data_IF_132589530042
#
_entry.id   IF_132589530042
#
_cell.length_a   1.000
_cell.length_b   1.000
_cell.length_c   1.000
_cell.angle_alpha   90.00
_cell.angle_beta   90.00
_cell.angle_gamma   90.00
#
_symmetry.space_group_name_H-M   'P 1'
#
loop_
_entity.id
_entity.type
_entity.pdbx_description
1 polymer ?
#
# COMPACT_ATOMS: atom_id res chain seq x y z
N UNK A 1 -39.89 -23.93 -5.98
CA UNK A 1 -38.21 -23.01 -5.58
C UNK A 1 -37.32 -23.49 -5.23
N UNK A 2 -36.55 -23.52 -6.68
CA UNK A 2 -35.34 -24.12 -6.46
C UNK A 2 -34.22 -23.19 -5.39
N UNK A 3 -33.52 -23.81 -4.50
CA UNK A 3 -32.61 -23.36 -3.68
C UNK A 3 -31.43 -23.90 -3.95
N UNK A 4 -30.50 -22.83 -5.01
CA UNK A 4 -29.17 -23.14 -5.64
C UNK A 4 -28.33 -22.73 -4.20
N UNK A 5 -27.86 -24.02 -3.25
CA UNK A 5 -26.88 -24.23 -3.06
C UNK A 5 -25.46 -24.10 -3.57
N UNK A 6 -24.78 -22.40 -3.38
CA UNK A 6 -23.78 -22.69 -4.21
C UNK A 6 -22.32 -22.99 -3.32
N UNK A 7 -21.74 -24.17 -3.75
CA UNK A 7 -20.94 -25.24 -3.06
C UNK A 7 -19.63 -24.30 -3.21
N UNK A 8 -19.27 -23.42 -2.31
CA UNK A 8 -17.64 -22.43 -2.32
C UNK A 8 -16.74 -23.55 -2.50
N UNK A 9 -15.77 -23.19 -3.10
CA UNK A 9 -14.43 -23.76 -3.28
C UNK A 9 -13.99 -23.35 -1.87
N UNK A 10 -13.73 -23.64 -0.67
CA UNK A 10 -13.40 -23.11 0.47
C UNK A 10 -12.43 -22.22 0.17
N UNK A 11 -11.81 -21.58 -0.98
CA UNK A 11 -10.50 -20.56 -0.80
C UNK A 11 -11.02 -19.02 -0.40
N UNK A 12 -10.52 -18.43 0.46
CA UNK A 12 -10.69 -17.38 0.79
C UNK A 12 -9.39 -16.29 -0.42
N UNK A 13 -10.70 -15.53 -0.91
CA UNK A 13 -10.22 -14.55 -2.29
C UNK A 13 -8.96 -13.70 -1.26
N UNK A 14 -7.68 -13.79 -1.78
CA UNK A 14 -6.81 -12.83 -1.65
C UNK A 14 -6.01 -12.01 -2.67
N UNK A 15 -6.09 -10.29 -2.38
CA UNK A 15 -4.95 -9.88 -3.49
C UNK A 15 -3.38 -9.59 -2.24
N UNK A 16 -2.68 -10.18 -3.06
CA UNK A 16 -1.41 -9.36 -2.64
C UNK A 16 -0.60 -8.66 -3.97
N UNK A 17 -0.13 -7.29 -3.23
CA UNK A 17 0.20 -6.28 -4.38
C UNK A 17 2.04 -6.32 -3.72
N UNK A 18 2.47 -6.06 -4.69
CA UNK A 18 4.11 -5.34 -4.39
C UNK A 18 4.37 -4.54 -5.70
N UNK A 19 4.73 -3.12 -4.97
CA UNK A 19 4.46 -2.14 -6.11
C UNK A 19 6.38 -1.02 -5.47
N UNK A 20 7.01 -1.17 -5.94
CA UNK A 20 8.15 -0.19 -6.53
C UNK A 20 7.44 1.49 -6.91
N UNK A 21 7.33 2.08 -5.69
CA UNK A 21 6.68 3.63 -5.69
C UNK A 21 7.49 4.64 -6.10
N UNK A 22 8.67 4.58 -5.85
CA UNK A 22 9.76 5.64 -6.31
C UNK A 22 9.11 6.84 -6.78
N UNK A 23 8.82 6.84 -8.31
CA UNK A 23 8.42 7.30 -9.34
C UNK A 23 6.86 7.94 -8.93
N UNK A 24 6.78 7.92 -7.97
CA UNK A 24 5.25 7.81 -7.31
C UNK A 24 5.10 9.01 -6.70
N UNK A 25 5.68 9.37 -5.75
CA UNK A 25 6.29 9.87 -5.27
C UNK A 25 7.62 11.05 -5.16
N UNK A 26 7.67 11.08 -6.48
CA UNK A 26 8.80 12.15 -7.34
C UNK A 26 7.25 13.28 -7.71
N UNK A 27 6.59 12.89 -8.32
CA UNK A 27 5.21 13.84 -8.13
C UNK A 27 3.71 13.45 -7.51
N UNK A 28 3.60 13.31 -6.25
CA UNK A 28 2.37 12.76 -5.49
C UNK A 28 1.58 13.74 -6.15
N UNK A 29 1.51 14.85 -6.29
CA UNK A 29 0.46 15.75 -7.22
C UNK A 29 -0.42 15.03 -7.93
N UNK A 30 0.06 14.77 -8.59
CA UNK A 30 -0.60 13.45 -9.90
C UNK A 30 -0.28 11.95 -10.29
N UNK A 31 0.74 11.53 -9.99
CA UNK A 31 1.11 10.25 -9.51
C UNK A 31 0.16 9.54 -8.66
N UNK A 32 0.02 10.13 -7.37
CA UNK A 32 -0.60 9.28 -6.07
C UNK A 32 -2.06 9.11 -6.52
N UNK A 33 -2.99 10.14 -7.00
CA UNK A 33 -4.60 10.24 -7.23
C UNK A 33 -5.07 8.61 -8.17
N UNK A 34 -3.77 9.10 -9.07
CA UNK A 34 -4.48 7.79 -10.31
C UNK A 34 -3.54 6.59 -9.79
N UNK A 35 -2.64 6.51 -9.40
CA UNK A 35 -2.35 4.79 -8.60
C UNK A 35 -3.49 4.44 -7.83
N UNK A 36 -3.84 5.84 -6.41
CA UNK A 36 -4.64 5.07 -5.90
C UNK A 36 -6.20 4.50 -6.31
N UNK A 37 -6.63 5.37 -7.45
CA UNK A 37 -7.55 5.19 -8.13
C UNK A 37 -7.69 3.99 -8.60
N UNK A 38 -6.69 3.46 -9.16
CA UNK A 38 -6.51 2.19 -9.89
C UNK A 38 -6.15 0.91 -9.12
N UNK A 39 -5.79 1.18 -8.10
CA UNK A 39 -5.50 0.01 -6.97
C UNK A 39 -6.85 -0.56 -6.14
N UNK A 40 -7.29 0.80 -6.30
CA UNK A 40 -8.64 1.04 -5.62
C UNK A 40 -10.19 0.48 -6.45
N UNK A 41 -9.72 0.64 -7.49
CA UNK A 41 -10.82 -0.19 -8.98
C UNK A 41 -10.30 -1.93 -9.26
N UNK A 42 -9.15 -2.02 -8.43
CA UNK A 42 -8.48 -3.39 -8.98
C UNK A 42 -9.09 -4.24 -7.18
N UNK A 43 -9.10 -3.82 -6.23
CA UNK A 43 -9.72 -3.89 -5.09
C UNK A 43 -11.07 -4.32 -5.35
N UNK A 44 -12.40 -3.18 -5.52
CA UNK A 44 -13.61 -3.54 -5.86
C UNK A 44 -14.12 -4.24 -7.01
N UNK A 45 -13.30 -4.74 -7.94
CA UNK A 45 -13.27 -5.58 -9.14
C UNK A 45 -13.25 -6.74 -8.74
N UNK A 46 -12.46 -7.04 -7.37
CA UNK A 46 -12.02 -8.64 -7.47
C UNK A 46 -12.29 -8.91 -5.85
N UNK A 47 -13.11 -8.00 -5.32
CA UNK A 47 -13.72 -8.35 -3.92
C UNK A 47 -12.95 -9.34 -3.36
N UNK A 48 -11.68 -9.11 -2.61
CA UNK A 48 -10.97 -9.74 -1.75
C UNK A 48 -11.20 -9.68 -0.53
N UNK A 49 -11.10 -10.78 0.32
CA UNK A 49 -11.58 -10.98 1.62
C UNK A 49 -9.94 -10.62 2.77
N UNK A 50 -9.25 -10.20 2.21
CA UNK A 50 -7.84 -10.60 2.62
C UNK A 50 -6.72 -9.39 1.58
N UNK A 51 -6.15 -8.67 1.68
CA UNK A 51 -5.40 -7.82 0.97
C UNK A 51 -4.15 -7.66 2.09
N UNK A 52 -3.23 -7.64 1.44
CA UNK A 52 -1.64 -7.06 1.67
C UNK A 52 -1.15 -6.46 0.41
N UNK A 53 -0.75 -4.99 0.58
CA UNK A 53 -0.44 -4.40 0.21
C UNK A 53 1.50 -4.01 0.42
N UNK A 54 2.43 -4.01 -0.40
CA UNK A 54 3.49 -3.81 0.24
C UNK A 54 4.30 -3.07 -0.70
N UNK A 55 4.61 -1.69 -0.16
CA UNK A 55 4.90 -0.54 -0.97
C UNK A 55 6.57 -0.23 -0.63
N UNK A 56 7.32 -0.42 -1.95
CA UNK A 56 9.14 0.00 -1.88
C UNK A 56 9.45 1.44 -2.23
N UNK A 57 10.08 1.99 -1.83
CA UNK A 57 11.11 3.17 -2.20
C UNK A 57 9.62 4.34 -2.01
N UNK A 58 8.56 4.35 -0.77
CA UNK A 58 8.04 4.81 -0.80
C UNK A 58 8.81 6.66 0.09
N UNK A 59 8.51 7.81 -0.39
CA UNK A 59 9.18 9.25 -0.38
C UNK A 59 10.33 8.99 -1.55
N UNK A 60 10.57 8.65 -2.02
CA UNK A 60 11.50 8.84 -3.48
C UNK A 60 12.57 8.80 -2.85
N UNK A 61 13.43 9.90 -3.96
CA UNK A 61 14.84 10.39 -3.66
C UNK A 61 15.09 11.34 -2.55
N UNK A 62 13.62 11.61 -2.23
CA UNK A 62 13.49 13.60 -1.66
C UNK A 62 12.65 12.99 0.10
N UNK A 63 13.33 12.32 0.72
CA UNK A 63 12.97 11.49 1.60
C UNK A 63 12.19 12.37 2.65
N UNK A 64 12.98 12.94 3.22
CA UNK A 64 12.17 14.24 4.51
C UNK A 64 11.27 15.35 4.05
N UNK A 65 11.11 15.54 2.59
CA UNK A 65 10.18 16.51 2.13
C UNK A 65 8.82 15.43 2.30
N UNK A 66 9.11 14.44 1.47
CA UNK A 66 7.53 13.10 1.62
C UNK A 66 7.15 12.75 2.60
N UNK A 67 8.19 12.53 3.81
CA UNK A 67 6.71 12.02 4.83
C UNK A 67 5.62 12.45 4.88
N UNK A 68 5.44 13.76 4.81
CA UNK A 68 4.01 14.35 5.06
C UNK A 68 3.18 13.76 3.69
N UNK A 69 3.55 13.60 2.73
CA UNK A 69 2.91 12.84 1.35
C UNK A 69 2.30 11.38 1.74
N UNK A 70 3.40 10.80 2.14
CA UNK A 70 3.45 8.85 2.73
C UNK A 70 2.11 9.10 4.10
N UNK A 71 2.20 9.57 4.91
CA UNK A 71 1.09 10.54 6.37
C UNK A 71 -0.53 10.27 5.13
N UNK A 72 -0.19 11.49 4.74
CA UNK A 72 -1.22 11.60 3.59
C UNK A 72 -2.11 10.78 2.67
N UNK A 73 -1.07 10.11 2.12
CA UNK A 73 -1.31 8.82 1.30
C UNK A 73 -1.90 7.94 1.96
N UNK A 74 -1.44 7.02 3.48
CA UNK A 74 -1.45 5.91 4.44
C UNK A 74 -3.59 6.67 4.60
N UNK A 75 -3.29 7.69 5.34
CA UNK A 75 -4.60 8.16 5.99
C UNK A 75 -5.85 8.21 4.67
N UNK A 76 -5.00 8.95 3.91
CA UNK A 76 -6.37 8.06 2.83
C UNK A 76 -7.16 7.03 2.26
N UNK A 77 -5.77 6.32 2.52
CA UNK A 77 -6.30 4.50 2.19
C UNK A 77 -7.45 4.59 3.12
N UNK A 78 -7.11 4.59 4.78
CA UNK A 78 -7.57 4.68 5.76
C UNK A 78 -9.30 4.84 5.49
N UNK A 79 -9.51 6.30 5.08
CA UNK A 79 -10.24 6.62 4.24
C UNK A 79 -11.34 6.30 3.28
N UNK A 80 -10.93 5.49 2.53
CA UNK A 80 -11.81 5.34 1.18
C UNK A 80 -12.52 4.23 1.77
N UNK A 81 -13.91 4.26 1.29
CA UNK A 81 -15.07 3.67 1.45
C UNK A 81 -14.47 1.91 0.72
N UNK A 82 -13.64 1.41 -0.10
CA UNK A 82 -13.45 0.13 -0.06
C UNK A 82 -12.69 -0.37 0.71
N UNK A 83 -11.67 0.16 1.22
CA UNK A 83 -10.99 -0.28 2.43
C UNK A 83 -11.84 -0.28 3.86
N UNK A 84 -12.44 0.42 4.46
CA UNK A 84 -13.92 0.76 5.36
C UNK A 84 -14.24 -0.30 5.54
N UNK A 85 -14.91 -1.35 4.34
CA UNK A 85 -15.44 -2.61 4.39
C UNK A 85 -15.12 -3.38 5.22
N UNK A 86 -13.68 -3.51 5.11
CA UNK A 86 -12.65 -4.60 6.29
C UNK A 86 -12.46 -4.36 7.79
N UNK A 87 -13.28 -5.56 8.50
CA UNK A 87 -13.12 -5.24 9.52
C UNK A 87 -12.35 -4.54 10.50
N UNK A 88 -10.74 -4.94 9.93
CA UNK A 88 -9.40 -4.25 10.55
C UNK A 88 -8.51 -4.24 9.13
N UNK A 89 -7.81 -2.93 9.61
CA UNK A 89 -6.83 -1.99 8.69
C UNK A 89 -5.31 -1.90 9.69
N UNK A 90 -4.23 -2.98 9.13
CA UNK A 90 -3.06 -2.72 10.05
C UNK A 90 -2.19 -2.24 9.17
N UNK A 91 -1.23 -1.15 9.34
CA UNK A 91 -0.41 -0.92 8.51
C UNK A 91 0.84 -0.68 9.25
N UNK A 92 2.19 -0.68 8.85
CA UNK A 92 3.14 -0.58 9.18
C UNK A 92 4.25 0.25 8.65
N UNK A 93 5.02 1.23 8.90
CA UNK A 93 5.78 2.27 8.24
C UNK A 93 7.27 2.26 9.24
N UNK A 94 8.06 1.86 8.12
CA UNK A 94 9.14 2.17 8.82
C UNK A 94 9.59 3.88 9.14
N UNK A 95 9.72 4.18 10.55
CA UNK A 95 9.72 5.80 10.58
C UNK A 95 11.43 5.89 11.17
N UNK A 96 12.36 5.35 11.54
CA UNK A 96 13.60 5.43 11.57
C UNK A 96 14.41 5.58 10.84
N UNK A 97 14.86 6.83 10.05
CA UNK A 97 15.46 7.45 9.51
C UNK A 97 16.98 8.14 9.81
N UNK A 98 16.94 7.86 11.04
CA UNK A 98 18.14 8.61 11.76
C UNK A 98 19.86 7.67 11.06
N UNK A 99 19.58 6.70 10.74
CA UNK A 99 20.49 5.92 10.46
C UNK A 99 21.32 5.14 8.97
N UNK A 100 21.80 6.50 8.08
CA UNK A 100 22.34 5.85 6.92
C UNK A 100 23.01 4.65 7.01
N UNK A 101 23.38 4.18 8.24
CA UNK A 101 24.63 2.58 8.13
C UNK A 101 23.25 2.08 8.38
N UNK A 102 22.35 1.74 8.75
CA UNK A 102 21.21 0.66 9.00
C UNK A 102 20.92 -0.28 7.59
N UNK A 103 20.82 0.80 6.36
CA UNK A 103 21.40 0.06 4.72
C UNK A 103 22.38 -0.49 5.24
N UNK A 104 21.45 -1.57 4.11
CA UNK A 104 22.74 -2.51 4.01
C UNK A 104 23.61 -1.73 2.79
N UNK A 105 25.36 -2.27 3.29
CA UNK A 105 26.05 -1.74 3.00
C UNK A 105 26.61 -1.83 1.53
N UNK A 106 25.96 -2.38 0.59
CA UNK A 106 26.34 -2.47 -0.82
C UNK A 106 25.85 -1.25 -1.34
N UNK A 107 26.90 0.09 -2.09
CA UNK A 107 26.71 0.95 -3.07
C UNK A 107 25.63 1.44 -2.97
N UNK A 108 26.11 2.84 -2.62
CA UNK A 108 25.78 4.41 -2.99
C UNK A 108 24.62 4.81 -3.16
N UNK A 109 23.57 3.92 -2.24
CA UNK A 109 22.22 4.35 -2.42
C UNK A 109 22.34 5.50 -1.19
N UNK A 110 21.35 6.74 -2.06
CA UNK A 110 20.63 7.64 -0.65
C UNK A 110 19.50 6.81 -0.45
N UNK A 111 19.57 7.26 1.08
CA UNK A 111 18.45 6.58 1.87
C UNK A 111 17.04 6.93 1.24
N UNK A 112 16.54 5.66 0.67
CA UNK A 112 15.27 5.13 -0.59
C UNK A 112 14.74 3.67 0.08
N UNK A 113 14.44 3.78 1.25
CA UNK A 113 13.35 2.50 1.55
C UNK A 113 12.57 2.64 2.51
N UNK A 114 11.48 3.48 2.26
CA UNK A 114 10.13 3.48 3.05
C UNK A 114 9.40 2.26 2.72
N UNK A 115 8.70 1.66 3.65
CA UNK A 115 8.25 0.44 3.27
C UNK A 115 7.10 0.50 3.87
N UNK A 116 5.52 0.67 3.08
CA UNK A 116 4.17 0.62 3.77
C UNK A 116 3.90 -0.64 3.72
N UNK A 117 3.66 -1.11 4.44
CA UNK A 117 2.58 -2.68 4.52
C UNK A 117 1.36 -2.26 5.17
N UNK A 118 0.25 -2.53 4.08
CA UNK A 118 -0.96 -2.31 4.52
C UNK A 118 -1.73 -3.92 4.75
N UNK A 119 -2.15 -4.16 5.97
CA UNK A 119 -2.98 -5.51 5.75
C UNK A 119 -4.46 -4.98 5.98
N UNK A 120 -5.51 -5.47 5.26
CA UNK A 120 -6.74 -5.58 5.72
C UNK A 120 -7.39 -6.85 5.51
N UNK A 121 -8.41 -7.27 6.47
CA UNK A 121 -8.89 -8.68 6.85
C UNK A 121 -10.19 -8.14 7.29
#
# INVERSE_FOLDING_TARGET
MLKFKKMGSDKVPLLLVTANVGSIFEDPSVMLPIWTSEFLQAVSRMDPKFIALHLQEVGGKAYEKSMQYVKDFVQRLCDCPELRLFDKIRIYLDEDFSSPEKFTPDIKKQPAAETVIVLAE
#
